data_IF_249433176609
#
_entry.id   IF_249433176609
#
_cell.length_a   1.000
_cell.length_b   1.000
_cell.length_c   1.000
_cell.angle_alpha   90.00
_cell.angle_beta   90.00
_cell.angle_gamma   90.00
#
_symmetry.space_group_name_H-M   'P 1'
#
loop_
_entity.id
_entity.type
_entity.pdbx_description
1 polymer ?
#
# COMPACT_ATOMS: atom_id res chain seq x y z
N UNK A 1 -9.29 -47.33 13.01
CA UNK A 1 -8.50 -48.25 14.39
C UNK A 1 -7.10 -47.35 14.29
N UNK A 2 -7.51 -46.69 15.68
CA UNK A 2 -6.17 -46.30 16.45
C UNK A 2 -6.82 -44.41 16.74
N UNK A 3 -7.26 -44.50 17.67
CA UNK A 3 -7.62 -42.95 18.05
C UNK A 3 -6.05 -42.63 19.41
N UNK A 4 -5.60 -41.65 19.06
CA UNK A 4 -4.65 -41.10 20.25
C UNK A 4 -5.27 -39.75 20.48
N UNK A 5 -5.49 -40.16 21.83
CA UNK A 5 -5.92 -38.83 22.78
C UNK A 5 -4.86 -37.83 23.43
N UNK A 6 -5.59 -36.67 23.49
CA UNK A 6 -4.80 -35.53 24.49
C UNK A 6 -4.40 -35.40 25.60
N UNK A 7 -3.86 -34.54 26.17
CA UNK A 7 -4.15 -34.76 27.35
C UNK A 7 -3.98 -33.19 28.00
N UNK A 8 -5.43 -32.59 28.68
CA UNK A 8 -5.17 -31.47 29.22
C UNK A 8 -4.53 -31.46 30.47
N UNK A 9 -3.78 -29.75 30.66
CA UNK A 9 -3.66 -29.27 31.76
C UNK A 9 -3.02 -27.66 31.30
N UNK A 10 -3.49 -26.90 32.67
CA UNK A 10 -4.03 -26.44 33.73
C UNK A 10 -4.16 -24.93 33.82
N UNK A 11 -5.38 -24.72 34.46
CA UNK A 11 -5.78 -23.15 34.38
C UNK A 11 -5.19 -23.19 35.75
N UNK A 12 -4.15 -22.00 35.80
CA UNK A 12 -3.96 -21.63 37.38
C UNK A 12 -4.48 -20.02 37.43
N UNK A 13 -5.49 -20.02 38.05
CA UNK A 13 -5.78 -18.21 38.36
C UNK A 13 -4.89 -18.04 39.52
N UNK A 14 -4.91 -16.60 39.16
CA UNK A 14 -4.44 -16.01 40.80
C UNK A 14 -4.87 -14.61 41.05
N UNK A 15 -5.50 -14.83 42.00
CA UNK A 15 -6.58 -14.11 42.63
C UNK A 15 -5.68 -12.66 43.78
N UNK A 16 -6.40 -11.43 43.85
CA UNK A 16 -6.49 -10.39 44.36
C UNK A 16 -6.14 -10.75 45.80
N UNK A 17 -5.57 -9.61 46.04
CA UNK A 17 -5.20 -9.63 47.51
C UNK A 17 -4.65 -8.06 47.91
N UNK A 18 -5.96 -7.01 48.20
CA UNK A 18 -5.87 -6.24 48.99
C UNK A 18 -5.30 -6.38 50.17
N UNK A 19 -5.02 -5.38 50.76
CA UNK A 19 -4.62 -4.63 52.27
C UNK A 19 -4.36 -3.28 52.68
N UNK A 20 -5.63 -3.14 52.95
CA UNK A 20 -5.89 -1.86 53.91
C UNK A 20 -5.16 -1.93 55.26
N UNK A 21 -4.36 -0.98 55.85
CA UNK A 21 -4.96 -0.36 57.06
C UNK A 21 -3.62 0.64 57.26
N UNK A 22 -4.02 1.61 58.19
CA UNK A 22 -4.19 2.23 59.62
C UNK A 22 -2.80 3.21 59.72
N UNK A 23 -3.02 4.66 59.81
CA UNK A 23 -2.72 5.47 60.86
C UNK A 23 -2.16 5.41 61.77
N UNK A 24 -1.44 6.93 62.24
CA UNK A 24 -1.12 7.01 63.83
C UNK A 24 -0.59 8.58 63.78
N UNK A 25 -1.59 9.60 64.19
CA UNK A 25 -1.03 11.05 64.56
C UNK A 25 0.16 10.69 65.88
N UNK A 26 1.02 11.66 65.85
CA UNK A 26 1.18 12.66 67.31
C UNK A 26 1.42 13.78 67.11
N UNK A 27 0.68 14.57 67.56
CA UNK A 27 1.11 16.17 67.83
C UNK A 27 1.99 16.11 68.92
N UNK A 28 2.95 17.15 69.63
CA UNK A 28 3.07 18.10 70.45
C UNK A 28 4.10 19.08 70.35
N UNK A 29 3.12 19.83 70.95
CA UNK A 29 3.31 21.55 70.85
C UNK A 29 5.08 21.78 72.29
N UNK A 30 5.45 22.72 71.97
CA UNK A 30 6.23 23.17 72.58
C UNK A 30 6.06 24.84 72.40
N UNK A 31 5.48 25.58 73.76
CA UNK A 31 5.52 27.07 73.37
C UNK A 31 7.12 27.57 74.63
N UNK A 32 7.47 29.10 73.43
CA UNK A 32 7.82 30.50 74.81
C UNK A 32 9.23 30.27 74.29
N UNK A 33 9.64 31.64 74.21
CA UNK A 33 9.53 32.54 75.27
C UNK A 33 10.39 33.88 74.23
N UNK A 34 9.85 34.95 74.42
CA UNK A 34 9.99 36.46 74.16
C UNK A 34 11.29 37.18 75.09
N UNK A 35 12.49 37.88 74.22
CA UNK A 35 13.01 38.75 75.08
C UNK A 35 13.26 39.53 73.47
N UNK A 36 12.61 41.03 73.63
CA UNK A 36 12.81 42.35 73.33
C UNK A 36 14.80 42.76 73.92
N UNK A 37 15.22 43.11 72.38
CA UNK A 37 16.25 44.77 72.80
C UNK A 37 16.33 45.01 71.56
N UNK A 38 16.45 46.50 71.94
CA UNK A 38 16.02 48.07 71.35
C UNK A 38 17.34 48.33 70.28
N UNK A 39 17.32 48.50 69.40
CA UNK A 39 17.88 49.74 68.37
C UNK A 39 19.74 50.08 68.91
N UNK A 40 20.21 50.74 67.58
CA UNK A 40 20.19 51.49 66.62
C UNK A 40 20.67 51.49 64.86
N UNK A 41 19.81 52.50 64.46
CA UNK A 41 19.30 53.51 63.44
C UNK A 41 21.12 52.89 62.33
N UNK A 42 21.20 52.45 61.58
CA UNK A 42 21.73 52.87 60.91
C UNK A 42 21.27 53.10 58.88
N UNK A 43 21.40 54.13 58.45
CA UNK A 43 20.77 54.59 56.95
C UNK A 43 21.56 53.19 55.76
N UNK A 44 20.45 52.70 55.07
CA UNK A 44 20.85 51.65 54.23
C UNK A 44 21.58 52.67 53.02
N UNK A 45 22.81 52.00 53.21
CA UNK A 45 23.75 51.85 51.39
C UNK A 45 23.16 51.21 50.86
N UNK A 46 22.72 51.60 49.70
CA UNK A 46 21.79 51.52 48.26
C UNK A 46 22.91 49.67 48.11
N UNK A 47 22.88 48.76 48.70
CA UNK A 47 23.29 47.61 48.14
C UNK A 47 22.81 47.38 45.87
N UNK A 48 23.76 47.61 45.49
CA UNK A 48 23.90 47.20 43.99
C UNK A 48 23.36 45.94 43.76
N UNK A 49 22.03 45.47 43.19
CA UNK A 49 21.20 44.54 43.59
C UNK A 49 22.46 43.72 42.14
N UNK A 50 22.80 42.45 42.82
CA UNK A 50 23.55 41.33 42.28
C UNK A 50 22.19 40.59 41.67
N UNK A 51 22.62 40.53 40.29
CA UNK A 51 21.69 40.16 39.56
C UNK A 51 22.12 38.80 39.86
N UNK A 52 20.69 37.82 40.49
CA UNK A 52 21.31 36.70 40.73
C UNK A 52 21.77 35.64 39.70
N UNK A 53 22.60 35.15 39.05
CA UNK A 53 22.96 34.76 38.11
C UNK A 53 22.60 33.27 37.56
N UNK A 54 21.29 33.10 36.95
CA UNK A 54 20.56 32.20 36.68
C UNK A 54 21.58 31.36 35.46
N UNK A 55 21.74 29.98 36.11
CA UNK A 55 22.60 28.73 35.17
C UNK A 55 21.67 29.05 34.11
N UNK A 56 22.53 28.74 32.56
CA UNK A 56 21.78 29.24 31.64
C UNK A 56 20.98 30.64 30.90
N UNK A 57 21.43 31.63 31.54
CA UNK A 57 20.92 33.31 31.14
C UNK A 57 22.58 33.43 30.85
N UNK A 58 22.29 34.04 29.33
CA UNK A 58 23.84 34.73 29.16
C UNK A 58 23.66 36.56 29.35
N UNK A 59 24.12 37.08 30.13
CA UNK A 59 23.46 38.42 30.21
C UNK A 59 24.94 39.74 28.93
N UNK A 60 24.21 40.16 28.43
CA UNK A 60 25.39 40.77 27.76
C UNK A 60 25.60 42.65 28.27
N UNK A 61 26.67 42.79 28.01
CA UNK A 61 26.75 44.54 28.16
C UNK A 61 25.90 45.28 27.58
N UNK A 62 25.54 46.51 27.62
CA UNK A 62 25.18 47.49 26.11
C UNK A 62 26.20 47.30 24.88
N UNK A 63 27.60 47.40 25.22
CA UNK A 63 28.54 47.96 24.46
C UNK A 63 28.71 46.97 23.61
N UNK A 64 28.62 45.54 24.06
CA UNK A 64 28.63 44.06 23.52
C UNK A 64 27.82 43.53 22.63
N UNK A 65 26.31 44.31 23.00
CA UNK A 65 25.18 44.11 22.30
C UNK A 65 25.38 45.10 21.33
N UNK A 66 25.97 46.37 21.10
CA UNK A 66 26.05 47.40 19.78
C UNK A 66 27.04 46.89 18.92
N UNK A 67 28.29 46.01 19.44
CA UNK A 67 28.58 45.39 18.52
C UNK A 67 28.40 44.73 17.94
N UNK A 68 27.21 43.32 18.28
CA UNK A 68 26.95 42.13 18.12
C UNK A 68 25.99 42.41 17.72
N UNK A 69 25.75 42.62 15.63
CA UNK A 69 24.56 42.58 15.41
C UNK A 69 23.32 41.61 15.43
N UNK A 70 22.53 41.57 16.65
CA UNK A 70 21.55 40.73 17.25
C UNK A 70 20.44 40.94 16.42
N UNK A 71 19.84 39.80 15.92
CA UNK A 71 18.50 40.28 15.51
C UNK A 71 17.45 38.57 15.51
N UNK A 72 16.79 39.56 16.33
CA UNK A 72 15.24 38.47 16.81
C UNK A 72 14.08 38.49 15.81
N UNK A 73 13.92 36.64 15.87
CA UNK A 73 12.43 36.46 15.31
C UNK A 73 11.49 36.02 16.58
N UNK A 74 10.47 36.31 15.94
CA UNK A 74 9.23 35.45 16.91
C UNK A 74 9.46 33.65 16.41
N UNK A 75 9.26 33.17 17.43
CA UNK A 75 8.69 31.71 17.15
C UNK A 75 7.36 32.11 16.77
N UNK A 76 7.41 31.31 15.81
CA UNK A 76 6.10 31.20 14.65
C UNK A 76 5.33 29.86 14.91
N UNK A 77 3.99 29.66 15.00
CA UNK A 77 3.28 28.81 14.60
C UNK A 77 3.31 28.57 12.71
N UNK A 78 3.75 27.36 12.07
CA UNK A 78 3.92 27.52 11.30
C UNK A 78 3.56 25.86 10.69
N UNK A 79 2.97 25.75 9.16
CA UNK A 79 3.10 24.03 8.76
C UNK A 79 4.27 24.19 7.66
N UNK A 80 4.93 22.81 7.77
CA UNK A 80 5.92 22.50 6.96
C UNK A 80 5.31 21.44 6.47
N UNK A 81 5.34 21.14 5.34
CA UNK A 81 4.78 20.47 4.26
C UNK A 81 5.77 19.58 3.72
N UNK A 82 6.52 18.93 4.68
CA UNK A 82 7.71 17.94 4.25
C UNK A 82 7.39 16.96 3.27
N UNK A 83 7.86 16.43 2.29
CA UNK A 83 7.20 15.49 1.19
C UNK A 83 7.86 14.27 1.66
N UNK A 84 7.59 13.29 2.02
CA UNK A 84 8.10 11.62 1.95
C UNK A 84 8.19 11.42 0.78
N UNK A 85 9.48 10.89 -0.05
CA UNK A 85 9.17 9.82 -0.99
C UNK A 85 10.04 8.76 -0.70
N UNK A 86 9.24 7.99 -1.13
CA UNK A 86 9.62 6.14 -1.08
C UNK A 86 9.67 5.92 -3.06
N UNK A 87 10.31 5.41 -2.93
CA UNK A 87 10.77 4.55 -4.08
C UNK A 87 9.84 3.64 -4.28
N UNK A 88 9.33 3.38 -5.68
CA UNK A 88 8.11 2.59 -6.11
C UNK A 88 8.31 2.23 -7.64
N UNK A 89 8.14 0.94 -7.80
CA UNK A 89 7.74 0.88 -9.26
C UNK A 89 6.38 0.64 -9.63
N UNK A 90 6.18 0.90 -11.19
CA UNK A 90 4.49 1.34 -11.67
C UNK A 90 4.43 -0.40 -12.35
N UNK A 91 3.07 -0.57 -12.00
CA UNK A 91 2.92 -2.44 -12.09
C UNK A 91 1.59 -2.18 -12.77
N UNK A 92 0.85 -3.55 -13.55
CA UNK A 92 -0.49 -3.58 -14.35
C UNK A 92 -1.16 -3.62 -12.87
N UNK A 93 -2.42 -3.13 -13.19
CA UNK A 93 -3.59 -3.71 -12.11
C UNK A 93 -3.80 -5.07 -12.37
N UNK A 94 -3.41 -5.56 -11.64
CA UNK A 94 -3.70 -7.23 -11.29
C UNK A 94 -5.18 -7.54 -11.58
N UNK A 95 -6.00 -6.56 -11.33
CA UNK A 95 -7.50 -6.89 -11.18
C UNK A 95 -7.97 -7.05 -13.08
N UNK A 96 -7.19 -6.16 -13.46
CA UNK A 96 -7.49 -5.46 -15.21
C UNK A 96 -6.09 -6.44 -15.82
N UNK A 97 -5.80 -7.67 -15.49
CA UNK A 97 -4.80 -8.14 -16.25
C UNK A 97 -5.72 -9.70 -16.45
N UNK A 98 -5.33 -10.04 -17.52
CA UNK A 98 -5.78 -11.69 -18.09
C UNK A 98 -4.57 -12.45 -18.80
N UNK A 99 -4.25 -13.51 -18.49
CA UNK A 99 -3.69 -14.52 -18.82
C UNK A 99 -4.30 -15.72 -19.90
N UNK A 100 -4.07 -15.35 -21.17
CA UNK A 100 -5.03 -16.21 -22.19
C UNK A 100 -3.92 -17.49 -22.08
N UNK A 101 -4.48 -18.46 -22.06
CA UNK A 101 -4.23 -20.08 -21.96
C UNK A 101 -4.78 -20.72 -22.79
N UNK A 102 -4.58 -22.01 -22.87
CA UNK A 102 -5.23 -23.00 -23.72
C UNK A 102 -5.75 -23.99 -22.72
N UNK A 103 -6.89 -24.62 -22.93
CA UNK A 103 -7.52 -26.02 -22.68
C UNK A 103 -7.54 -27.14 -22.64
N UNK A 104 -6.41 -27.07 -24.21
CA UNK A 104 -6.31 -28.82 -24.95
C UNK A 104 -5.24 -27.90 -25.65
N UNK A 105 -3.98 -29.06 -25.84
CA UNK A 105 -2.89 -29.31 -26.86
C UNK A 105 -3.39 -28.92 -28.34
N UNK A 106 -2.53 -28.03 -29.05
CA UNK A 106 -2.99 -28.04 -30.36
C UNK A 106 -1.63 -26.88 -30.72
N UNK A 107 -1.46 -27.11 -32.19
CA UNK A 107 -0.48 -26.39 -33.16
C UNK A 107 -1.30 -25.03 -33.73
N UNK A 108 -0.12 -24.30 -33.27
CA UNK A 108 -0.53 -22.71 -33.69
C UNK A 108 -0.44 -22.22 -35.46
N UNK A 109 -1.81 -22.42 -35.66
CA UNK A 109 -1.99 -22.15 -37.20
C UNK A 109 -1.66 -20.35 -37.72
N UNK A 110 -2.33 -19.70 -37.01
CA UNK A 110 -2.34 -18.34 -36.86
C UNK A 110 -1.84 -17.64 -35.94
N UNK A 111 -1.39 -16.21 -35.52
CA UNK A 111 -1.53 -15.28 -34.83
C UNK A 111 -2.00 -14.55 -35.46
N UNK A 112 -3.11 -13.50 -34.75
CA UNK A 112 -3.24 -12.20 -35.67
C UNK A 112 -3.42 -11.24 -34.83
N UNK A 113 -2.72 -10.96 -33.97
CA UNK A 113 -2.26 -9.72 -32.74
C UNK A 113 -0.91 -9.60 -32.52
N UNK A 114 -0.01 -8.54 -31.90
CA UNK A 114 1.03 -8.65 -31.88
C UNK A 114 1.12 -7.96 -30.39
N UNK A 115 2.30 -7.88 -29.95
CA UNK A 115 2.52 -7.41 -28.31
C UNK A 115 2.15 -5.56 -28.62
N UNK A 116 1.64 -4.77 -27.81
CA UNK A 116 1.21 -3.49 -28.02
C UNK A 116 0.32 -2.73 -28.76
N UNK A 117 -0.44 -3.85 -29.32
CA UNK A 117 -2.10 -3.89 -29.80
C UNK A 117 -3.33 -3.90 -29.02
N UNK A 118 -3.89 -3.05 -29.42
CA UNK A 118 -4.79 -2.84 -28.90
C UNK A 118 -6.02 -4.38 -29.45
N UNK A 119 -6.84 -4.41 -27.94
CA UNK A 119 -8.04 -6.02 -28.17
C UNK A 119 -9.17 -5.29 -27.93
N UNK A 120 -10.06 -5.48 -28.16
CA UNK A 120 -11.46 -5.84 -27.83
C UNK A 120 -12.01 -7.07 -27.51
N UNK A 121 -13.15 -7.22 -26.36
CA UNK A 121 -13.52 -8.54 -25.95
C UNK A 121 -13.92 -9.37 -27.04
N UNK A 122 -13.72 -10.62 -26.74
CA UNK A 122 -13.95 -11.54 -28.09
C UNK A 122 -13.26 -11.29 -29.45
N UNK A 123 -12.09 -10.57 -29.09
CA UNK A 123 -11.30 -10.41 -30.36
C UNK A 123 -10.70 -11.79 -30.65
N UNK A 124 -10.22 -11.91 -32.00
CA UNK A 124 -9.50 -13.51 -31.92
C UNK A 124 -7.77 -13.07 -31.96
N UNK A 125 -7.32 -13.68 -30.94
CA UNK A 125 -5.90 -13.07 -30.95
C UNK A 125 -5.30 -14.68 -31.90
N UNK A 126 -5.61 -15.64 -31.75
CA UNK A 126 -4.96 -16.86 -32.09
C UNK A 126 -5.68 -17.45 -32.42
N UNK A 127 -5.22 -18.24 -33.52
CA UNK A 127 -6.38 -20.11 -34.06
C UNK A 127 -5.16 -21.20 -33.47
N UNK A 128 -5.47 -22.02 -32.84
CA UNK A 128 -4.96 -23.64 -32.95
C UNK A 128 -5.50 -24.67 -33.64
N UNK A 129 -4.68 -25.19 -33.82
CA UNK A 129 -5.51 -26.83 -34.35
C UNK A 129 -5.01 -27.68 -33.72
N UNK A 130 -6.40 -28.55 -33.07
CA UNK A 130 -5.75 -29.58 -32.03
C UNK A 130 -6.55 -30.96 -32.44
N UNK A 131 -5.80 -32.20 -32.38
CA UNK A 131 -6.08 -33.09 -32.79
C UNK A 131 -7.01 -33.71 -32.13
N UNK A 132 -6.64 -33.89 -30.39
CA UNK A 132 -8.17 -34.08 -29.10
C UNK A 132 -8.93 -33.35 -29.61
N UNK A 133 -9.40 -32.18 -29.96
CA UNK A 133 -10.79 -31.62 -30.19
C UNK A 133 -11.20 -32.05 -31.56
N UNK A 134 -10.70 -32.71 -32.70
CA UNK A 134 -10.93 -33.33 -33.73
C UNK A 134 -11.69 -34.57 -33.51
N UNK A 135 -10.53 -35.38 -32.20
CA UNK A 135 -11.62 -37.22 -31.68
C UNK A 135 -13.01 -36.67 -31.30
N UNK A 136 -12.87 -35.26 -30.25
CA UNK A 136 -13.86 -35.15 -29.52
C UNK A 136 -15.07 -34.73 -30.63
N UNK A 137 -14.90 -33.98 -31.52
CA UNK A 137 -15.50 -33.61 -32.46
C UNK A 137 -16.67 -34.82 -33.60
N UNK A 138 -15.59 -35.48 -33.54
CA UNK A 138 -15.49 -36.67 -34.21
C UNK A 138 -16.33 -38.11 -33.01
N UNK A 139 -16.09 -38.00 -32.07
CA UNK A 139 -17.03 -39.03 -31.14
C UNK A 139 -18.43 -38.42 -30.96
N UNK A 140 -18.77 -36.89 -30.77
CA UNK A 140 -19.65 -36.57 -30.59
C UNK A 140 -20.66 -36.66 -32.09
N UNK A 141 -20.43 -36.35 -33.12
CA UNK A 141 -20.72 -36.40 -34.61
C UNK A 141 -21.74 -37.64 -34.40
N UNK A 142 -20.66 -39.10 -34.38
CA UNK A 142 -21.15 -40.47 -34.24
C UNK A 142 -22.17 -40.76 -33.15
N UNK A 143 -22.00 -39.97 -31.85
CA UNK A 143 -22.98 -40.53 -30.99
C UNK A 143 -24.47 -39.61 -31.36
N UNK A 144 -24.29 -38.21 -31.84
CA UNK A 144 -25.65 -37.69 -32.13
C UNK A 144 -26.25 -38.61 -33.62
N UNK A 145 -25.60 -39.16 -34.68
CA UNK A 145 -25.98 -39.68 -35.71
C UNK A 145 -26.39 -41.13 -35.13
N UNK A 146 -26.26 -41.54 -34.13
CA UNK A 146 -26.25 -42.67 -33.04
C UNK A 146 -28.10 -42.53 -32.71
N UNK A 147 -27.90 -41.30 -31.78
CA UNK A 147 -28.91 -40.98 -31.51
C UNK A 147 -30.34 -40.42 -32.31
N UNK A 148 -30.02 -39.84 -33.38
CA UNK A 148 -30.89 -39.40 -34.03
C UNK A 148 -31.70 -41.11 -35.18
N UNK A 149 -30.81 -42.03 -35.44
CA UNK A 149 -31.45 -43.40 -35.81
C UNK A 149 -32.44 -43.61 -34.57
N UNK A 150 -31.83 -44.17 -33.70
CA UNK A 150 -32.39 -44.50 -32.57
C UNK A 150 -33.83 -44.33 -31.88
N UNK A 151 -33.58 -42.74 -32.17
CA UNK A 151 -35.15 -42.44 -32.12
C UNK A 151 -36.20 -42.11 -32.92
N UNK A 152 -35.59 -42.19 -34.21
CA UNK A 152 -36.75 -42.82 -35.28
C UNK A 152 -36.83 -43.90 -35.35
N UNK A 153 -36.32 -45.40 -34.77
CA UNK A 153 -36.32 -46.33 -34.57
C UNK A 153 -37.57 -46.31 -33.24
N UNK A 154 -37.57 -45.81 -32.27
CA UNK A 154 -38.21 -45.46 -31.13
C UNK A 154 -39.74 -44.68 -31.79
N UNK A 155 -40.03 -43.83 -32.52
CA UNK A 155 -40.94 -43.40 -33.16
C UNK A 155 -42.15 -44.17 -33.90
N UNK A 156 -40.95 -44.57 -34.52
CA UNK A 156 -42.23 -45.72 -35.65
C UNK A 156 -42.63 -46.95 -34.87
N UNK A 157 -41.80 -47.40 -33.73
CA UNK A 157 -41.86 -48.61 -32.82
C UNK A 157 -43.19 -48.14 -32.21
N UNK A 158 -43.51 -46.68 -31.31
CA UNK A 158 -44.29 -46.39 -30.96
C UNK A 158 -45.42 -46.15 -31.75
N UNK A 159 -45.39 -45.85 -32.81
CA UNK A 159 -46.44 -45.37 -34.05
C UNK A 159 -47.20 -46.87 -34.39
N UNK A 160 -46.42 -48.21 -34.31
CA UNK A 160 -46.62 -49.63 -34.69
C UNK A 160 -47.23 -50.33 -33.31
N UNK A 161 -46.96 -49.95 -32.32
CA UNK A 161 -47.58 -50.45 -30.89
C UNK A 161 -49.17 -49.83 -30.59
N UNK A 162 -49.35 -48.52 -31.27
CA UNK A 162 -50.89 -47.70 -30.80
C UNK A 162 -51.67 -48.78 -32.18
N UNK A 163 -50.76 -49.04 -33.32
CA UNK A 163 -51.76 -49.25 -34.05
C UNK A 163 -51.87 -51.22 -34.03
N UNK A 164 -51.48 -51.72 -32.59
CA UNK A 164 -51.02 -53.21 -31.91
C UNK A 164 -50.10 -54.32 -33.06
N UNK A 165 -49.23 -53.69 -33.92
CA UNK A 165 -49.09 -54.50 -34.74
C UNK A 165 -47.49 -55.22 -34.09
N UNK A 166 -47.09 -54.23 -33.22
CA UNK A 166 -45.58 -54.83 -32.47
C UNK A 166 -45.79 -54.81 -30.68
N UNK A 167 -45.48 -55.52 -30.06
CA UNK A 167 -45.48 -55.96 -28.67
C UNK A 167 -45.11 -54.64 -27.76
N UNK A 168 -45.38 -54.65 -26.65
CA UNK A 168 -44.99 -53.98 -25.45
C UNK A 168 -43.32 -53.79 -25.29
N UNK A 169 -42.74 -55.60 -25.22
CA UNK A 169 -41.04 -55.59 -25.17
C UNK A 169 -40.74 -54.92 -26.25
N UNK A 170 -41.16 -54.85 -27.58
CA UNK A 170 -40.54 -53.99 -28.85
C UNK A 170 -40.24 -52.90 -28.50
N UNK A 171 -41.40 -52.21 -27.85
CA UNK A 171 -41.55 -51.09 -27.94
C UNK A 171 -40.65 -50.40 -26.68
N UNK A 172 -40.82 -51.20 -25.11
CA UNK A 172 -39.54 -50.67 -24.43
C UNK A 172 -37.74 -50.97 -24.38
N UNK A 173 -37.64 -52.05 -25.64
CA UNK A 173 -36.57 -52.67 -26.18
C UNK A 173 -35.79 -50.78 -27.11
N UNK A 174 -36.46 -50.41 -28.02
CA UNK A 174 -36.46 -49.19 -28.46
C UNK A 174 -36.46 -48.07 -27.76
N UNK A 175 -36.94 -47.88 -26.79
CA UNK A 175 -36.91 -46.78 -25.84
C UNK A 175 -35.82 -46.76 -24.90
N UNK A 176 -35.08 -48.03 -24.79
CA UNK A 176 -34.28 -48.09 -23.60
C UNK A 176 -32.87 -47.99 -24.66
N UNK A 177 -33.01 -48.39 -25.66
CA UNK A 177 -31.78 -48.04 -27.17
C UNK A 177 -31.65 -46.37 -26.92
N UNK A 178 -32.69 -45.98 -27.31
CA UNK A 178 -32.73 -44.57 -27.29
C UNK A 178 -32.27 -43.93 -26.20
N UNK A 179 -32.76 -44.14 -25.02
CA UNK A 179 -32.18 -43.55 -23.69
C UNK A 179 -30.32 -43.78 -23.75
N UNK A 180 -30.12 -44.64 -24.08
CA UNK A 180 -28.63 -45.34 -23.93
C UNK A 180 -27.86 -44.56 -25.36
N UNK A 181 -28.15 -44.49 -26.23
CA UNK A 181 -27.97 -43.02 -27.40
C UNK A 181 -28.19 -42.15 -27.01
N UNK A 182 -28.98 -41.71 -26.31
CA UNK A 182 -29.32 -40.03 -25.69
C UNK A 182 -28.45 -39.49 -24.33
N UNK A 183 -27.88 -40.88 -23.71
CA UNK A 183 -27.11 -40.58 -22.70
C UNK A 183 -25.51 -40.59 -23.09
N UNK A 184 -25.05 -41.33 -24.13
CA UNK A 184 -23.58 -41.26 -25.06
C UNK A 184 -23.78 -39.53 -25.79
N UNK A 185 -24.56 -39.59 -26.31
CA UNK A 185 -24.61 -37.95 -26.87
C UNK A 185 -24.59 -36.91 -26.18
N UNK A 186 -24.92 -36.99 -24.84
CA UNK A 186 -24.76 -35.98 -23.71
C UNK A 186 -23.76 -35.77 -23.16
N UNK A 187 -23.00 -37.56 -22.95
CA UNK A 187 -21.51 -37.30 -22.37
C UNK A 187 -20.41 -36.41 -23.47
N UNK A 188 -20.99 -37.14 -25.22
CA UNK A 188 -19.35 -36.65 -25.68
C UNK A 188 -19.94 -34.57 -26.14
N UNK A 189 -20.84 -34.44 -26.07
CA UNK A 189 -21.24 -32.96 -25.93
C UNK A 189 -20.97 -32.37 -24.80
N UNK A 190 -20.76 -32.72 -23.36
CA UNK A 190 -20.45 -32.07 -22.02
C UNK A 190 -18.99 -32.39 -22.20
N UNK A 191 -18.29 -33.72 -23.37
CA UNK A 191 -16.87 -33.29 -23.34
C UNK A 191 -16.44 -32.43 -24.51
N UNK A 192 -16.81 -31.76 -25.27
CA UNK A 192 -16.88 -30.64 -25.76
C UNK A 192 -17.00 -29.55 -24.97
N UNK A 193 -17.71 -29.68 -24.28
CA UNK A 193 -18.44 -28.02 -23.57
C UNK A 193 -16.32 -28.47 -22.42
N UNK A 194 -16.46 -29.30 -21.99
CA UNK A 194 -15.24 -28.94 -20.86
C UNK A 194 -13.97 -29.04 -21.74
N UNK A 195 -13.92 -28.69 -22.74
CA UNK A 195 -12.74 -28.61 -23.99
C UNK A 195 -12.94 -27.57 -24.03
N UNK A 196 -13.95 -26.60 -23.54
CA UNK A 196 -14.00 -25.03 -23.89
C UNK A 196 -14.46 -24.80 -25.83
N UNK A 197 -15.50 -25.64 -25.77
CA UNK A 197 -16.07 -25.44 -27.14
C UNK A 197 -17.51 -24.85 -26.64
N UNK A 198 -18.16 -23.33 -27.08
CA UNK A 198 -19.33 -22.91 -26.51
C UNK A 198 -20.18 -23.51 -27.48
N UNK A 199 -21.50 -23.69 -26.63
CA UNK A 199 -22.62 -24.44 -26.98
C UNK A 199 -22.79 -24.06 -28.29
N UNK A 200 -23.14 -22.92 -29.00
CA UNK A 200 -22.89 -21.93 -30.36
C UNK A 200 -22.64 -22.72 -31.34
N UNK A 201 -21.00 -23.55 -31.24
CA UNK A 201 -20.14 -24.07 -32.11
C UNK A 201 -20.80 -25.63 -32.18
N UNK A 202 -21.30 -25.85 -30.80
CA UNK A 202 -21.54 -27.57 -30.64
C UNK A 202 -22.98 -27.61 -31.37
N UNK A 203 -23.79 -26.47 -31.44
CA UNK A 203 -24.83 -26.54 -32.62
C UNK A 203 -24.61 -26.22 -33.96
N UNK A 204 -23.68 -25.59 -34.36
CA UNK A 204 -23.03 -25.20 -35.57
C UNK A 204 -22.39 -27.01 -36.30
N UNK A 205 -21.93 -27.73 -35.60
CA UNK A 205 -21.15 -28.74 -35.67
C UNK A 205 -22.27 -29.53 -36.18
N UNK A 206 -23.40 -29.74 -35.61
CA UNK A 206 -25.07 -30.42 -35.91
C UNK A 206 -25.18 -30.27 -36.73
N UNK A 207 -25.26 -29.07 -37.51
CA UNK A 207 -25.55 -28.10 -38.61
C UNK A 207 -24.59 -28.58 -39.85
N UNK A 208 -23.42 -28.97 -39.70
CA UNK A 208 -22.71 -28.69 -41.02
C UNK A 208 -21.69 -29.85 -40.97
N UNK A 209 -22.01 -31.03 -40.59
CA UNK A 209 -20.94 -32.05 -39.84
C UNK A 209 -19.72 -32.63 -40.65
N UNK A 210 -19.16 -31.07 -39.91
CA UNK A 210 -17.33 -31.05 -40.53
C UNK A 210 -16.85 -30.54 -38.85
N UNK A 211 -15.81 -31.96 -38.81
CA UNK A 211 -14.59 -31.76 -37.97
C UNK A 211 -13.43 -30.18 -38.79
N UNK A 212 -13.46 -29.56 -37.45
CA UNK A 212 -12.90 -28.03 -37.81
C UNK A 212 -11.15 -28.50 -37.00
N UNK A 213 -11.47 -28.88 -35.51
CA UNK A 213 -10.26 -28.90 -34.84
C UNK A 213 -9.70 -27.96 -34.44
N UNK A 214 -10.61 -27.00 -34.87
CA UNK A 214 -9.87 -25.53 -34.40
C UNK A 214 -10.18 -24.67 -33.44
N UNK A 215 -9.48 -24.26 -32.68
CA UNK A 215 -9.67 -23.19 -31.02
C UNK A 215 -8.98 -21.90 -31.41
N UNK A 216 -10.38 -21.12 -31.05
CA UNK A 216 -9.98 -19.63 -31.42
C UNK A 216 -9.83 -19.47 -29.83
N UNK A 217 -8.54 -18.52 -29.93
CA UNK A 217 -8.06 -17.66 -28.73
C UNK A 217 -8.98 -16.51 -28.62
N UNK A 218 -9.14 -16.11 -27.53
CA UNK A 218 -10.11 -15.10 -27.47
C UNK A 218 -9.73 -14.11 -26.69
N UNK A 219 -9.61 -12.23 -26.76
CA UNK A 219 -9.67 -11.66 -25.60
C UNK A 219 -10.61 -11.93 -24.45
N UNK A 220 -10.79 -11.77 -23.13
CA UNK A 220 -11.44 -11.73 -22.58
C UNK A 220 -12.04 -10.13 -22.05
N UNK A 221 -11.95 -9.04 -22.35
CA UNK A 221 -11.76 -8.00 -22.49
C UNK A 221 -11.43 -7.28 -23.13
N UNK A 222 -11.94 -5.61 -23.38
CA UNK A 222 -10.81 -4.72 -23.77
C UNK A 222 -9.79 -3.94 -23.18
N UNK A 223 -8.50 -4.06 -24.00
CA UNK A 223 -7.40 -3.86 -23.56
C UNK A 223 -6.13 -3.98 -24.27
N UNK A 224 -4.98 -4.44 -24.05
CA UNK A 224 -3.44 -3.95 -24.65
C UNK A 224 -2.85 -5.88 -24.80
N UNK A 225 -2.42 -5.96 -25.58
CA UNK A 225 -1.85 -6.96 -25.29
C UNK A 225 -0.41 -6.85 -25.11
N UNK A 226 -0.06 -7.07 -23.88
CA UNK A 226 1.89 -6.80 -23.10
C UNK A 226 2.00 -7.78 -23.57
N UNK A 227 1.87 -8.80 -23.40
CA UNK A 227 3.16 -10.56 -23.80
C UNK A 227 2.31 -11.19 -24.99
N UNK A 228 3.46 -11.78 -25.51
CA UNK A 228 3.18 -12.51 -26.82
C UNK A 228 4.30 -13.99 -26.46
N UNK A 229 3.66 -15.43 -25.88
CA UNK A 229 4.57 -16.02 -25.61
C UNK A 229 4.80 -17.39 -26.71
N UNK A 230 3.11 -17.33 -28.18
CA UNK A 230 3.52 -18.17 -29.21
C UNK A 230 4.25 -17.28 -30.48
N UNK A 231 4.27 -18.24 -31.21
CA UNK A 231 4.36 -18.55 -32.97
C UNK A 231 4.02 -18.97 -33.69
N UNK A 232 3.82 -18.57 -35.11
CA UNK A 232 3.18 -19.90 -35.94
C UNK A 232 3.93 -21.10 -36.25
N UNK A 233 3.08 -21.84 -35.83
CA UNK A 233 3.59 -23.55 -36.34
C UNK A 233 4.17 -24.20 -34.78
N UNK A 234 4.19 -23.31 -33.94
CA UNK A 234 4.57 -24.03 -32.62
C UNK A 234 3.63 -24.47 -31.84
N UNK A 235 3.61 -25.80 -31.23
CA UNK A 235 2.77 -26.67 -30.85
C UNK A 235 2.65 -26.01 -28.96
N UNK A 236 1.54 -25.83 -28.59
CA UNK A 236 1.34 -25.30 -27.42
C UNK A 236 0.44 -26.57 -26.44
N UNK A 237 1.13 -26.68 -25.34
CA UNK A 237 -0.03 -27.78 -24.08
C UNK A 237 -0.52 -27.14 -23.54
N UNK A 238 -1.54 -27.92 -22.48
CA UNK A 238 -2.59 -27.41 -21.54
C UNK A 238 -1.82 -26.01 -20.88
N UNK A 239 -2.63 -25.30 -20.29
CA UNK A 239 -2.33 -24.14 -19.27
C UNK A 239 -1.39 -23.28 -19.60
N UNK A 240 -0.71 -23.55 -20.53
CA UNK A 240 0.72 -22.67 -21.24
C UNK A 240 0.07 -21.26 -21.30
N UNK A 241 0.79 -20.29 -20.94
CA UNK A 241 0.61 -18.89 -21.16
C UNK A 241 0.62 -18.18 -22.43
N UNK A 242 -0.02 -18.15 -23.10
CA UNK A 242 0.26 -18.15 -24.39
C UNK A 242 -0.08 -16.32 -24.78
N UNK A 243 -0.96 -15.46 -24.55
CA UNK A 243 -0.77 -14.21 -24.87
C UNK A 243 -1.25 -13.34 -22.86
N UNK A 244 -0.81 -12.33 -22.60
CA UNK A 244 -1.46 -11.51 -21.43
C UNK A 244 -1.76 -10.17 -22.15
N UNK A 245 -3.12 -10.04 -21.52
CA UNK A 245 -3.73 -8.66 -22.13
C UNK A 245 -4.42 -8.19 -20.42
N UNK A 246 -3.98 -6.44 -20.79
CA UNK A 246 -4.18 -5.83 -19.80
C UNK A 246 -4.99 -4.73 -19.87
N UNK A 247 -6.20 -3.71 -19.38
CA UNK A 247 -5.83 -2.88 -19.33
C UNK A 247 -5.30 -1.91 -18.62
N UNK A 248 -4.55 -0.83 -18.95
CA UNK A 248 -3.42 0.25 -18.86
C UNK A 248 -4.01 1.64 -18.69
N UNK A 249 -5.61 1.49 -18.47
CA UNK A 249 -6.18 2.89 -18.21
C UNK A 249 -5.98 3.31 -16.70
N UNK A 250 -5.47 2.33 -16.09
CA UNK A 250 -5.53 2.56 -14.83
C UNK A 250 -4.13 1.82 -13.99
N UNK A 251 -3.64 2.31 -13.62
CA UNK A 251 -1.87 1.50 -13.34
C UNK A 251 -1.66 1.04 -11.86
N UNK A 252 -1.07 0.36 -11.45
CA UNK A 252 -0.22 0.64 -9.77
C UNK A 252 0.73 1.11 -9.59
N UNK A 253 1.31 1.82 -8.42
CA UNK A 253 2.58 2.27 -8.46
C UNK A 253 2.57 1.75 -7.02
N UNK A 254 3.73 0.67 -7.51
CA UNK A 254 3.92 -0.28 -5.57
C UNK A 254 5.12 0.44 -4.87
N UNK A 255 5.13 0.79 -4.00
CA UNK A 255 6.28 1.44 -2.87
C UNK A 255 6.42 0.71 -1.96
N UNK A 256 8.05 1.05 -1.13
CA UNK A 256 8.12 0.07 -0.25
C UNK A 256 8.97 1.30 1.07
N UNK A 257 7.82 1.74 1.57
CA UNK A 257 7.76 2.44 2.70
C UNK A 257 8.50 2.14 4.05
N UNK A 258 9.29 2.51 4.80
CA UNK A 258 10.35 2.23 5.83
C UNK A 258 9.22 2.67 7.22
N UNK A 259 9.42 1.54 8.11
CA UNK A 259 8.90 1.15 9.17
C UNK A 259 8.46 2.41 10.14
N UNK A 260 9.63 3.43 10.00
CA UNK A 260 9.51 5.08 10.99
C UNK A 260 8.44 5.69 9.96
N UNK A 261 8.44 5.24 8.74
CA UNK A 261 7.65 6.71 8.13
C UNK A 261 6.08 6.05 7.75
N UNK A 262 5.47 5.09 8.56
CA UNK A 262 4.25 4.11 8.34
C UNK A 262 3.26 5.14 8.83
N UNK A 263 3.67 5.92 10.07
CA UNK A 263 3.23 6.91 10.98
C UNK A 263 2.14 7.63 9.85
N UNK A 264 2.54 8.11 9.09
CA UNK A 264 2.60 9.49 8.01
C UNK A 264 1.62 8.83 6.68
N UNK A 265 1.46 7.72 6.80
CA UNK A 265 0.96 7.05 5.42
C UNK A 265 -0.71 6.77 6.22
N UNK A 266 -1.66 7.16 5.23
CA UNK A 266 -3.51 6.73 5.64
C UNK A 266 -3.93 5.85 4.62
N UNK A 267 -4.80 5.32 4.37
CA UNK A 267 -5.81 4.71 2.93
C UNK A 267 -6.40 6.07 2.72
N UNK A 268 -6.65 6.11 1.51
CA UNK A 268 -7.37 7.19 0.74
C UNK A 268 -6.52 8.28 0.50
N UNK A 269 -5.52 8.15 0.65
CA UNK A 269 -4.32 9.53 0.90
C UNK A 269 -4.53 10.15 -0.59
N UNK A 270 -4.39 11.17 -0.78
CA UNK A 270 -3.79 11.87 -2.11
C UNK A 270 -2.44 11.61 -2.11
N UNK A 271 -1.40 11.50 -3.02
CA UNK A 271 -0.29 11.68 -3.39
C UNK A 271 0.27 11.84 -4.71
N UNK A 272 1.94 12.17 -5.02
CA UNK A 272 2.27 12.67 -5.79
C UNK A 272 2.81 11.70 -6.42
N UNK A 273 2.78 11.39 -7.64
CA UNK A 273 3.70 10.27 -8.12
C UNK A 273 4.18 10.61 -9.16
N UNK A 274 5.97 10.34 -9.21
CA UNK A 274 6.93 10.91 -10.17
C UNK A 274 7.94 9.77 -11.12
N UNK A 275 7.58 9.88 -12.45
CA UNK A 275 8.59 9.00 -13.08
C UNK A 275 9.22 9.19 -13.54
N UNK A 276 10.27 8.77 -13.22
CA UNK A 276 11.89 8.87 -13.77
C UNK A 276 11.62 9.01 -15.40
N UNK A 277 11.05 8.41 -16.22
CA UNK A 277 11.32 8.86 -17.67
C UNK A 277 10.83 10.69 -17.80
N UNK A 278 9.91 10.99 -16.35
CA UNK A 278 9.01 12.16 -16.79
C UNK A 278 9.27 13.01 -15.61
N UNK A 279 10.28 13.43 -15.33
CA UNK A 279 10.28 14.09 -14.00
C UNK A 279 10.16 15.37 -13.68
N UNK A 280 9.19 16.35 -14.60
CA UNK A 280 8.77 16.91 -14.27
C UNK A 280 7.06 17.17 -13.91
N UNK A 281 6.45 15.88 -14.82
CA UNK A 281 5.21 15.55 -14.95
C UNK A 281 5.06 14.96 -13.12
N UNK A 282 4.03 15.67 -12.59
CA UNK A 282 3.12 15.54 -11.35
C UNK A 282 1.89 15.02 -11.66
N UNK A 283 2.15 13.32 -11.46
CA UNK A 283 0.85 12.31 -11.41
C UNK A 283 0.00 12.50 -10.47
N UNK A 284 -0.88 12.88 -10.04
CA UNK A 284 -1.67 12.51 -9.21
C UNK A 284 -1.77 11.19 -8.46
N UNK A 285 -2.06 10.63 -7.52
CA UNK A 285 -2.29 9.33 -7.40
C UNK A 285 -3.47 9.09 -5.96
N UNK A 286 -3.83 7.74 -5.46
CA UNK A 286 -4.73 7.83 -4.27
C UNK A 286 -3.76 6.16 -3.93
N UNK A 287 -3.89 6.33 -2.71
CA UNK A 287 -3.56 5.02 -1.90
C UNK A 287 -4.77 4.76 -1.43
N UNK A 288 -4.61 3.15 -2.03
CA UNK A 288 -5.51 2.32 -2.12
C UNK A 288 -5.20 1.24 -1.29
N UNK A 289 -3.98 0.85 -0.78
CA UNK A 289 -3.76 -0.81 -0.16
C UNK A 289 -2.60 0.13 0.39
N UNK A 290 -2.81 -0.28 2.05
CA UNK A 290 -1.19 -0.74 2.86
C UNK A 290 -0.89 -1.49 3.63
N UNK A 291 0.44 -2.45 3.55
CA UNK A 291 0.26 -3.67 3.28
C UNK A 291 0.10 -3.83 5.36
N UNK A 292 0.23 -4.78 5.57
CA UNK A 292 -0.35 -5.43 7.32
C UNK A 292 1.11 -5.78 7.85
N UNK A 293 2.11 -6.37 7.05
CA UNK A 293 2.88 -6.78 7.19
C UNK A 293 4.26 -6.28 6.89
N UNK A 294 5.07 -5.96 7.52
CA UNK A 294 6.67 -5.92 7.35
C UNK A 294 7.55 -7.08 6.29
N UNK A 295 8.27 -6.20 5.80
CA UNK A 295 9.04 -7.42 4.86
C UNK A 295 10.64 -6.95 5.54
N UNK A 296 10.76 -8.36 6.52
CA UNK A 296 11.73 -8.41 7.88
C UNK A 296 13.05 -8.74 7.16
N UNK A 297 13.29 -8.45 5.70
CA UNK A 297 14.15 -8.23 5.38
C UNK A 297 14.95 -7.02 4.95
N UNK A 298 14.07 -6.31 4.52
CA UNK A 298 14.35 -5.02 4.11
C UNK A 298 13.76 -3.78 5.02
N UNK A 299 13.05 -4.32 5.90
CA UNK A 299 12.19 -3.14 7.57
C UNK A 299 11.03 -2.48 6.30
N UNK A 300 10.37 -3.16 5.52
CA UNK A 300 9.49 -1.96 4.84
C UNK A 300 8.06 -2.62 4.90
N UNK A 301 7.27 -1.56 4.38
CA UNK A 301 6.13 -2.16 4.25
C UNK A 301 5.26 -1.72 3.27
N UNK A 302 4.64 -2.58 2.42
CA UNK A 302 4.10 -2.56 0.72
C UNK A 302 2.88 -1.45 0.91
N UNK A 303 3.05 -0.33 -0.09
CA UNK A 303 2.23 0.47 -0.19
C UNK A 303 1.58 0.53 -2.05
N UNK A 304 0.62 0.65 -2.32
CA UNK A 304 -0.18 0.47 -3.52
C UNK A 304 -0.51 1.88 -3.62
N UNK A 305 -0.43 2.93 -4.92
CA UNK A 305 -0.97 3.56 -5.05
C UNK A 305 -2.05 3.39 -6.38
N UNK A 306 -3.09 3.96 -6.89
CA UNK A 306 -3.78 3.91 -8.25
C UNK A 306 -3.63 4.81 -8.52
N UNK A 307 -3.37 4.76 -9.85
CA UNK A 307 -3.15 6.18 -10.92
C UNK A 307 -3.90 5.82 -12.21
N UNK A 308 -4.68 7.08 -12.40
CA UNK A 308 -5.15 6.93 -13.61
C UNK A 308 -3.39 7.24 -14.68
N UNK A 309 -4.46 6.51 -15.81
CA UNK A 309 -3.11 6.55 -16.86
C UNK A 309 -3.84 6.86 -18.22
N UNK A 310 -4.89 7.64 -19.09
CA UNK A 310 -5.29 8.07 -19.79
C UNK A 310 -4.42 8.24 -21.43
N UNK A 311 -3.67 8.82 -21.09
CA UNK A 311 -2.69 8.92 -22.14
C UNK A 311 -1.42 7.91 -22.08
N UNK A 312 -1.26 7.07 -21.63
CA UNK A 312 -0.50 5.42 -21.50
C UNK A 312 0.85 6.33 -21.02
N UNK A 313 1.06 7.22 -20.66
CA UNK A 313 2.36 7.64 -19.97
C UNK A 313 3.01 6.51 -19.28
N UNK A 314 2.48 6.18 -18.61
CA UNK A 314 3.00 5.55 -17.33
C UNK A 314 3.05 3.81 -17.83
N UNK A 315 3.88 3.26 -18.10
CA UNK A 315 4.22 1.85 -18.32
C UNK A 315 4.55 0.94 -17.08
N UNK A 316 4.32 -0.24 -16.84
CA UNK A 316 4.37 -1.28 -16.47
C UNK A 316 6.32 -1.53 -16.41
N UNK A 317 6.62 -1.72 -15.18
CA UNK A 317 8.06 -1.62 -14.82
C UNK A 317 9.13 -0.11 -14.91
N UNK A 318 8.41 0.32 -15.24
CA UNK A 318 9.14 2.19 -15.05
C UNK A 318 9.19 2.36 -13.56
N UNK A 319 10.40 2.92 -13.00
CA UNK A 319 10.37 3.19 -11.86
C UNK A 319 9.97 4.52 -11.60
N UNK A 320 9.50 4.79 -10.35
CA UNK A 320 8.28 6.06 -10.28
C UNK A 320 9.15 6.52 -8.24
N UNK A 321 8.40 7.27 -7.76
CA UNK A 321 8.85 8.05 -6.59
C UNK A 321 7.35 8.10 -6.34
N UNK A 322 7.12 7.90 -5.00
CA UNK A 322 5.59 8.28 -4.38
C UNK A 322 6.06 9.36 -3.15
N UNK A 323 5.43 10.28 -3.79
CA UNK A 323 5.58 12.11 -2.69
C UNK A 323 4.41 11.66 -1.97
N UNK A 324 4.56 11.85 -0.42
CA UNK A 324 3.74 11.60 0.42
C UNK A 324 3.80 12.97 1.53
N UNK A 325 2.20 13.67 1.66
CA UNK A 325 2.67 14.36 2.41
C UNK A 325 2.03 14.44 3.43
N UNK A 326 2.61 14.82 4.73
CA UNK A 326 2.25 14.22 6.30
C UNK A 326 1.42 15.13 6.62
N UNK A 327 -0.21 14.56 7.19
CA UNK A 327 -1.00 15.89 7.61
C UNK A 327 -0.29 17.06 7.77
N UNK A 328 -0.57 17.85 7.54
CA UNK A 328 -0.15 19.76 8.38
C UNK A 328 -0.54 19.43 10.45
N UNK A 329 0.19 19.31 10.43
CA UNK A 329 0.19 19.64 11.95
C UNK A 329 0.11 21.14 12.01
N UNK A 330 -0.93 21.76 12.70
CA UNK A 330 -1.23 23.62 12.74
C UNK A 330 -0.52 24.24 13.78
N UNK A 331 -0.21 23.46 15.05
CA UNK A 331 0.18 23.85 16.14
C UNK A 331 2.02 23.62 16.52
N UNK A 332 2.44 23.27 14.88
CA UNK A 332 3.91 23.09 14.69
C UNK A 332 4.60 24.36 14.49
N UNK A 333 5.50 24.41 15.83
CA UNK A 333 6.19 25.37 16.36
C UNK A 333 7.38 25.81 14.75
N UNK A 334 7.78 26.64 14.91
CA UNK A 334 8.39 26.84 13.51
C UNK A 334 9.73 27.76 13.37
N UNK A 335 11.28 27.89 13.55
CA UNK A 335 11.68 29.10 13.82
C UNK A 335 12.92 28.75 12.42
N UNK A 336 13.66 30.17 12.17
CA UNK A 336 14.80 30.05 11.40
C UNK A 336 15.87 29.22 11.45
N UNK A 337 16.37 28.50 10.59
CA UNK A 337 17.05 27.26 10.61
C UNK A 337 18.77 28.41 11.34
N UNK A 338 19.17 29.55 10.91
CA UNK A 338 20.09 30.26 11.14
C UNK A 338 20.14 30.46 12.58
N UNK A 339 19.02 30.52 13.38
CA UNK A 339 18.74 30.13 15.13
C UNK A 339 19.63 29.07 15.73
N UNK A 340 19.53 27.40 15.21
CA UNK A 340 19.71 26.67 15.31
C UNK A 340 21.43 26.56 15.65
N UNK A 341 21.65 26.67 16.90
CA UNK A 341 23.30 25.94 17.01
C UNK A 341 23.89 24.41 17.67
N UNK A 342 24.80 24.44 17.65
CA UNK A 342 25.61 23.17 17.85
C UNK A 342 25.70 23.12 19.18
N UNK A 343 24.90 22.84 20.71
CA UNK A 343 25.20 22.51 21.28
C UNK A 343 26.14 21.56 22.44
N UNK A 344 27.24 21.21 23.40
CA UNK A 344 27.19 20.21 24.07
C UNK A 344 26.19 18.94 24.12
N UNK A 345 24.95 19.40 24.63
CA UNK A 345 24.27 18.13 24.93
C UNK A 345 22.71 18.47 23.35
N UNK A 346 23.44 18.35 22.17
CA UNK A 346 22.19 18.32 21.50
C UNK A 346 22.50 19.97 20.31
N UNK A 347 21.58 20.05 19.80
CA UNK A 347 20.61 21.35 19.20
C UNK A 347 20.14 22.20 20.63
N UNK A 348 20.60 23.55 20.22
CA UNK A 348 20.12 24.80 20.88
C UNK A 348 19.82 26.06 20.31
N UNK A 349 18.84 27.40 20.94
CA UNK A 349 18.95 28.06 20.71
C UNK A 349 18.85 29.04 21.65
N UNK A 350 18.91 30.58 21.31
CA UNK A 350 18.95 31.37 22.14
C UNK A 350 17.57 32.11 22.57
N UNK A 351 16.91 32.37 23.43
CA UNK A 351 15.65 32.86 23.54
C UNK A 351 16.09 34.14 24.43
N UNK A 352 15.30 35.21 23.99
CA UNK A 352 15.44 36.77 24.66
C UNK A 352 14.14 36.63 25.27
N UNK A 353 14.69 37.19 26.64
CA UNK A 353 14.03 37.55 27.93
C UNK A 353 13.84 38.96 28.24
N UNK A 354 14.80 39.25 27.71
CA UNK A 354 14.91 41.07 28.40
C UNK A 354 15.87 41.89 27.05
N UNK A 355 16.21 42.82 27.60
CA UNK A 355 16.88 43.57 26.63
C UNK A 355 18.45 43.38 26.46
N UNK A 356 18.85 42.57 27.45
CA UNK A 356 20.20 42.01 27.37
C UNK A 356 20.26 40.89 28.30
N UNK A 357 18.95 39.91 28.11
CA UNK A 357 19.34 38.63 28.95
C UNK A 357 19.09 37.88 27.79
N UNK A 358 19.37 36.58 27.40
CA UNK A 358 19.31 35.21 26.04
C UNK A 358 19.62 34.23 27.13
N UNK A 359 18.52 33.21 26.95
CA UNK A 359 18.73 32.17 27.61
C UNK A 359 18.31 31.39 26.67
N UNK A 360 19.97 30.31 26.88
CA UNK A 360 20.20 29.24 26.47
C UNK A 360 19.25 27.82 26.65
N UNK A 361 18.36 27.49 25.94
CA UNK A 361 18.07 26.32 25.37
C UNK A 361 18.05 24.98 24.37
N UNK A 362 18.04 23.73 25.62
CA UNK A 362 18.12 22.96 24.40
C UNK A 362 16.43 22.42 23.75
N UNK A 363 16.78 22.22 22.28
CA UNK A 363 15.68 22.37 21.43
C UNK A 363 15.45 20.60 20.80
N UNK A 364 14.94 19.82 20.99
CA UNK A 364 14.49 19.24 20.00
C UNK A 364 13.63 19.35 18.76
N UNK A 365 14.51 19.05 17.64
CA UNK A 365 13.84 20.06 15.86
C UNK A 365 13.44 18.63 15.24
N UNK A 366 11.96 18.71 14.31
CA UNK A 366 11.61 17.91 13.84
C UNK A 366 12.12 18.04 12.34
N UNK A 367 11.19 18.34 11.41
CA UNK A 367 11.44 18.26 9.66
C UNK A 367 12.38 19.62 9.58
N UNK A 368 12.77 19.67 8.79
CA UNK A 368 13.61 20.92 7.79
C UNK A 368 13.15 20.78 6.70
N UNK A 369 12.86 22.17 6.22
CA UNK A 369 12.29 22.83 4.83
C UNK A 369 12.76 24.04 4.60
N UNK A 370 13.89 24.31 3.46
CA UNK A 370 14.09 25.46 3.34
C UNK A 370 15.76 25.60 4.29
N UNK A 371 14.86 27.01 4.66
CA UNK A 371 15.49 27.61 5.77
C UNK A 371 14.46 28.18 6.86
N UNK A 372 13.89 27.12 7.50
CA UNK A 372 12.83 26.82 8.26
C UNK A 372 12.97 25.31 9.04
N UNK A 373 13.36 25.17 10.00
CA UNK A 373 12.71 23.53 11.15
C UNK A 373 11.91 23.97 11.72
N UNK A 374 10.56 23.02 12.17
CA UNK A 374 10.29 22.62 12.96
C UNK A 374 10.60 22.60 14.46
N UNK A 375 10.26 22.86 15.53
CA UNK A 375 11.07 22.62 16.65
C UNK A 375 9.67 21.96 17.67
N UNK A 376 10.12 20.62 18.12
CA UNK A 376 8.93 20.10 18.68
C UNK A 376 9.31 20.18 20.44
N UNK A 377 10.31 20.34 21.14
CA UNK A 377 10.05 20.81 22.39
C UNK A 377 11.37 21.33 22.46
N UNK A 378 11.00 22.38 23.38
CA UNK A 378 12.14 23.28 24.01
C UNK A 378 11.65 24.99 24.05
N UNK A 379 10.50 25.78 23.15
CA UNK A 379 10.46 27.32 23.39
C UNK A 379 8.77 27.07 22.75
N UNK A 380 8.47 27.69 22.89
CA UNK A 380 6.82 28.48 23.34
C UNK A 380 6.34 29.22 21.86
N UNK A 381 5.11 29.29 21.30
CA UNK A 381 5.12 29.98 20.38
C UNK A 381 4.80 31.68 20.74
N UNK A 382 5.59 32.61 20.12
CA UNK A 382 5.88 33.87 19.91
C UNK A 382 7.08 34.45 21.01
N UNK A 383 7.67 33.65 21.42
CA UNK A 383 9.12 33.93 22.07
C UNK A 383 10.20 34.09 21.20
N UNK A 384 11.04 35.20 21.43
CA UNK A 384 11.83 35.82 20.76
C UNK A 384 13.15 35.36 20.62
N UNK A 385 13.29 34.30 19.68
CA UNK A 385 14.88 33.77 19.03
C UNK A 385 15.47 34.44 17.80
N UNK A 386 16.98 34.46 18.74
CA UNK A 386 18.17 34.88 18.12
C UNK A 386 18.47 34.12 16.71
N UNK A 387 17.94 34.74 15.56
CA UNK A 387 18.13 34.10 14.07
C UNK A 387 19.90 34.70 13.68
N UNK A 388 20.29 35.95 13.80
CA UNK A 388 21.59 36.83 13.74
C UNK A 388 22.48 37.07 14.73
N UNK A 389 23.89 36.63 14.70
CA UNK A 389 24.64 36.92 16.20
C UNK A 389 24.51 35.37 16.89
N UNK A 390 23.90 34.62 16.75
CA UNK A 390 23.41 33.77 17.49
C UNK A 390 25.17 32.51 17.69
N UNK A 391 25.80 32.67 17.09
CA UNK A 391 27.12 31.80 17.24
C UNK A 391 27.93 32.76 17.64
N UNK A 392 27.98 34.38 18.17
CA UNK A 392 28.52 35.14 18.90
C UNK A 392 28.22 34.82 20.57
N UNK A 393 26.74 34.40 20.52
CA UNK A 393 26.57 34.30 22.13
C UNK A 393 27.26 33.29 22.40
N UNK A 394 27.07 31.59 21.73
CA UNK A 394 27.49 30.71 21.69
C UNK A 394 29.07 30.79 21.93
N UNK A 395 30.27 31.93 21.57
CA UNK A 395 31.23 31.61 21.96
C UNK A 395 31.17 32.62 23.18
N UNK A 396 30.25 33.42 23.45
CA UNK A 396 30.56 33.89 24.42
C UNK A 396 29.80 33.10 25.98
N UNK A 397 29.18 32.13 25.77
CA UNK A 397 28.44 30.97 26.27
C UNK A 397 29.43 30.48 26.73
N UNK A 398 30.93 30.05 25.90
CA UNK A 398 31.94 28.68 26.15
C UNK A 398 33.03 29.24 26.68
N UNK A 399 33.25 31.41 26.62
CA UNK A 399 34.57 31.64 27.50
C UNK A 399 33.81 31.64 28.94
N UNK A 400 32.53 32.19 29.28
CA UNK A 400 31.80 32.10 30.54
C UNK A 400 31.92 30.70 31.48
N UNK A 401 32.42 29.40 31.00
CA UNK A 401 32.18 28.09 31.02
C UNK A 401 34.14 27.67 31.15
N UNK A 402 34.80 28.61 30.68
CA UNK A 402 36.36 28.83 31.19
C UNK A 402 36.70 29.23 32.24
N UNK A 403 36.04 30.18 32.03
CA UNK A 403 36.66 31.21 33.81
C UNK A 403 35.63 30.73 34.74
N UNK A 404 36.13 30.41 35.33
CA UNK A 404 35.57 29.85 36.77
C UNK A 404 35.81 31.92 37.96
N UNK A 405 34.45 31.84 38.01
CA UNK A 405 34.72 33.41 39.15
C UNK A 405 35.52 32.92 40.33
N UNK A 406 36.05 34.02 40.85
CA UNK A 406 37.12 34.11 41.52
C UNK A 406 36.49 33.80 43.12
#
# INVERSE_FOLDING_TARGET
MKRISCPDSDVSRFTFHERRAAALLVALAFAGFAACDRTPDQVPEAKKAVVADRPGVLHLTSEELARTAIEVTPVARGQLLVPREFPATVQVNENERAEVTTLIRGRVVKVHVDVGQDVKKDALLAMLHSTDLGVAEGAYLKSAARLHEAKLAYERARDLYEQKVVSLAELLRREATMKTAQAEAREARNRLELLGVPRQEVERLDREDTIKADVPLRAPFDGRVIMRNITRGEVVEMEQKLFTVADLSDVWVVGNVPEKDVQFIRKDQKVDVIVSAYPHAIIPGTITYIGDVLDPATRTMRLRVTVLNPDWLLKPEMFATVRVYAAPNPDALTVPLAAVQNGPAGKILFVQRGANDFEVRTVKLGDEQGEVVTVLEGVSAGEQVVTKGSFVLKSELERHKIEPTP
#
